data_IF_195829494149
#
_entry.id   IF_195829494149
#
_cell.length_a   1.000
_cell.length_b   1.000
_cell.length_c   1.000
_cell.angle_alpha   90.00
_cell.angle_beta   90.00
_cell.angle_gamma   90.00
#
_symmetry.space_group_name_H-M   'P 1'
#
loop_
_entity.id
_entity.type
_entity.pdbx_description
1 polymer ?
#
# COMPACT_ATOMS: atom_id res chain seq x y z
N UNK A 1 30.69 15.08 -18.66
CA UNK A 1 29.85 15.73 -18.71
C UNK A 1 29.86 16.51 -17.31
N UNK A 2 29.94 18.20 -17.22
CA UNK A 2 30.49 18.86 -16.25
C UNK A 2 29.39 18.52 -14.75
N UNK A 3 27.72 18.80 -15.08
CA UNK A 3 26.67 18.02 -14.48
C UNK A 3 27.13 16.80 -13.85
N UNK A 4 27.36 16.27 -14.39
CA UNK A 4 27.49 14.42 -13.61
C UNK A 4 29.24 14.59 -13.09
N UNK A 5 30.06 15.14 -13.74
CA UNK A 5 31.08 15.50 -12.13
C UNK A 5 30.35 16.48 -10.59
N UNK A 6 29.72 17.53 -11.26
CA UNK A 6 29.06 17.93 -9.88
C UNK A 6 28.18 17.28 -9.05
N UNK A 7 27.39 16.46 -9.89
CA UNK A 7 26.56 15.21 -9.24
C UNK A 7 27.41 13.73 -7.94
N UNK A 8 28.54 14.16 -8.58
CA UNK A 8 29.37 13.23 -7.96
C UNK A 8 29.84 13.33 -6.82
N UNK A 9 29.83 14.82 -6.23
CA UNK A 9 30.07 15.70 -5.39
C UNK A 9 28.81 15.68 -4.05
N UNK A 10 28.10 15.47 -4.90
CA UNK A 10 26.26 15.51 -3.95
C UNK A 10 26.04 14.50 -3.11
N UNK A 11 25.57 14.54 -1.64
CA UNK A 11 25.12 13.34 -1.13
C UNK A 11 23.31 13.37 -1.97
N UNK A 12 23.53 11.93 -2.33
CA UNK A 12 21.89 11.65 -3.42
C UNK A 12 20.98 11.06 -2.53
N UNK A 13 19.61 11.71 -2.61
CA UNK A 13 18.53 11.66 -1.60
C UNK A 13 17.86 10.65 -2.06
N UNK A 14 17.66 10.52 -3.05
CA UNK A 14 16.75 9.62 -3.96
C UNK A 14 17.19 8.98 -5.36
N UNK A 15 16.67 8.50 -6.00
CA UNK A 15 16.82 8.21 -7.16
C UNK A 15 15.62 7.13 -8.04
N UNK A 16 14.89 7.55 -9.29
CA UNK A 16 13.87 6.90 -9.67
C UNK A 16 14.82 6.96 -11.40
N UNK A 17 13.86 6.07 -12.03
CA UNK A 17 14.54 6.02 -13.36
C UNK A 17 13.63 4.51 -14.70
N UNK A 18 13.30 4.70 -15.55
CA UNK A 18 12.51 3.96 -16.51
C UNK A 18 13.69 3.97 -17.60
N UNK A 19 12.86 2.96 -18.57
CA UNK A 19 13.53 2.12 -19.72
C UNK A 19 12.50 2.81 -20.58
N UNK A 20 13.20 3.20 -21.91
CA UNK A 20 11.89 3.96 -22.80
C UNK A 20 12.27 3.41 -24.29
N UNK A 21 10.82 2.76 -24.23
CA UNK A 21 10.60 2.14 -25.72
C UNK A 21 10.54 3.52 -26.43
N UNK A 22 10.96 3.32 -27.86
CA UNK A 22 10.68 4.20 -29.16
C UNK A 22 11.44 5.28 -29.36
N UNK A 23 12.00 5.93 -28.51
CA UNK A 23 13.27 7.02 -28.82
C UNK A 23 14.04 6.88 -29.56
N UNK A 24 14.64 7.52 -30.21
CA UNK A 24 15.38 7.58 -31.45
C UNK A 24 16.75 7.86 -30.80
N UNK A 25 16.95 8.82 -29.65
CA UNK A 25 17.57 9.57 -29.00
C UNK A 25 18.20 8.89 -28.04
N UNK A 26 17.34 8.28 -26.81
CA UNK A 26 17.84 7.66 -25.64
C UNK A 26 17.09 5.82 -25.63
N UNK A 27 17.71 5.37 -24.58
CA UNK A 27 16.67 4.37 -23.92
C UNK A 27 16.49 4.28 -22.91
N UNK A 28 16.97 5.17 -21.86
CA UNK A 28 16.86 5.32 -20.54
C UNK A 28 16.64 6.78 -20.01
N UNK A 29 15.85 6.88 -19.14
CA UNK A 29 15.63 8.15 -18.36
C UNK A 29 15.98 7.92 -16.63
N UNK A 30 16.41 8.53 -15.83
CA UNK A 30 16.99 8.52 -14.74
C UNK A 30 16.58 9.75 -13.73
N UNK A 31 16.43 10.11 -12.88
CA UNK A 31 15.90 11.48 -12.01
C UNK A 31 16.42 10.80 -10.61
N UNK A 32 17.55 11.98 -10.43
CA UNK A 32 18.32 12.05 -9.45
C UNK A 32 18.18 13.55 -8.45
N UNK A 33 17.94 12.98 -6.87
CA UNK A 33 17.43 14.24 -5.51
C UNK A 33 18.57 14.24 -4.77
N UNK A 34 19.13 15.33 -4.69
CA UNK A 34 19.79 15.33 -3.69
C UNK A 34 19.66 16.63 -3.12
N UNK A 35 19.80 16.74 -1.95
CA UNK A 35 19.61 18.21 -0.94
C UNK A 35 19.31 19.17 -1.33
N UNK A 36 19.99 19.84 -2.25
CA UNK A 36 20.01 21.11 -3.02
C UNK A 36 19.55 20.90 -4.23
N UNK A 37 19.53 19.82 -5.26
CA UNK A 37 19.25 20.32 -6.44
C UNK A 37 18.59 18.70 -7.11
N UNK A 38 18.11 19.09 -8.09
CA UNK A 38 17.24 17.70 -8.87
C UNK A 38 18.19 17.62 -10.16
N UNK A 39 18.26 16.31 -11.00
CA UNK A 39 18.78 16.18 -11.75
C UNK A 39 18.35 14.89 -12.75
N UNK A 40 18.10 15.21 -14.12
CA UNK A 40 17.81 14.46 -14.87
C UNK A 40 18.99 13.47 -16.13
N UNK A 41 19.00 12.14 -15.80
CA UNK A 41 19.80 11.38 -16.76
C UNK A 41 19.31 11.27 -17.96
N UNK A 42 20.36 10.90 -19.12
CA UNK A 42 19.38 10.39 -20.42
C UNK A 42 20.72 9.09 -20.95
N UNK A 43 20.05 8.31 -21.23
CA UNK A 43 20.75 7.06 -21.35
C UNK A 43 20.99 7.48 -22.98
N UNK A 44 21.89 7.74 -23.45
CA UNK A 44 21.88 7.45 -24.86
C UNK A 44 21.83 6.18 -25.85
N UNK A 45 21.47 6.30 -27.01
CA UNK A 45 21.09 5.01 -27.51
C UNK A 45 22.25 4.50 -27.84
N UNK A 46 22.58 3.48 -28.41
CA UNK A 46 23.84 2.45 -29.24
C UNK A 46 24.01 3.29 -29.96
N UNK A 47 23.53 3.52 -30.99
CA UNK A 47 23.75 4.76 -32.52
C UNK A 47 24.61 5.56 -31.81
N UNK A 48 24.33 6.22 -30.86
CA UNK A 48 24.58 7.85 -30.44
C UNK A 48 25.61 7.74 -29.35
N UNK A 49 25.67 6.31 -28.88
CA UNK A 49 26.98 6.40 -27.80
C UNK A 49 28.00 5.28 -27.92
N UNK A 50 29.05 5.43 -28.48
CA UNK A 50 29.79 4.67 -28.58
C UNK A 50 31.04 4.31 -27.56
N UNK A 51 31.01 4.68 -26.78
CA UNK A 51 31.26 4.11 -25.47
C UNK A 51 30.43 3.09 -24.15
N UNK A 52 30.75 3.13 -23.54
CA UNK A 52 30.10 2.10 -22.33
C UNK A 52 30.14 2.81 -20.62
N UNK A 53 29.09 2.05 -20.47
CA UNK A 53 28.92 2.53 -18.97
C UNK A 53 28.32 4.03 -18.61
N UNK A 54 28.82 4.50 -17.64
CA UNK A 54 27.93 6.26 -17.33
C UNK A 54 28.66 7.27 -18.12
N UNK A 55 29.17 6.99 -19.38
CA UNK A 55 30.16 7.91 -20.22
C UNK A 55 28.73 8.11 -21.12
N UNK A 56 27.75 6.77 -21.55
CA UNK A 56 26.62 7.36 -22.21
C UNK A 56 25.47 8.02 -21.84
N UNK A 57 25.70 8.36 -20.53
CA UNK A 57 24.81 8.92 -19.98
C UNK A 57 25.01 10.64 -19.94
N UNK A 58 23.96 11.45 -20.35
CA UNK A 58 23.97 13.29 -20.57
C UNK A 58 22.76 13.41 -19.42
N UNK A 59 23.96 14.30 -18.33
CA UNK A 59 22.76 14.58 -16.98
C UNK A 59 22.55 16.11 -17.27
N UNK A 60 21.52 16.61 -16.82
CA UNK A 60 20.80 18.03 -16.73
C UNK A 60 20.26 18.48 -15.56
N UNK A 61 20.79 19.67 -15.12
CA UNK A 61 20.15 20.33 -14.13
C UNK A 61 19.09 20.95 -14.20
N UNK A 62 17.76 20.49 -13.12
CA UNK A 62 16.49 20.78 -13.84
C UNK A 62 15.83 20.92 -12.17
N UNK A 63 16.08 21.67 -11.54
CA UNK A 63 16.21 21.95 -10.18
C UNK A 63 14.74 22.80 -10.07
N UNK A 64 13.64 22.46 -9.37
CA UNK A 64 12.97 23.54 -9.52
C UNK A 64 13.18 25.23 -8.73
N UNK A 65 12.46 26.25 -9.60
CA UNK A 65 12.75 27.25 -8.53
C UNK A 65 12.05 27.21 -6.85
N UNK A 66 13.00 27.97 -6.48
CA UNK A 66 12.38 27.56 -4.40
C UNK A 66 12.46 26.30 -3.83
N UNK A 67 12.34 25.61 -4.65
CA UNK A 67 12.75 24.29 -4.11
C UNK A 67 14.74 23.90 -3.36
N UNK A 68 14.39 23.47 -1.90
CA UNK A 68 15.41 22.90 -1.77
C UNK A 68 15.30 22.20 -0.43
N UNK A 69 15.79 21.05 0.30
CA UNK A 69 16.22 20.00 0.98
C UNK A 69 15.04 18.53 0.41
N UNK A 70 15.41 18.39 -0.88
CA UNK A 70 14.67 17.46 -1.78
C UNK A 70 14.84 15.71 -1.32
N UNK A 71 13.92 15.10 -0.89
CA UNK A 71 13.89 14.21 -0.18
C UNK A 71 13.56 12.94 -0.81
N UNK A 72 12.71 12.64 -2.03
CA UNK A 72 12.35 11.59 -2.43
C UNK A 72 12.19 11.99 -4.03
N UNK A 73 11.84 11.29 -4.97
CA UNK A 73 11.76 11.11 -6.44
C UNK A 73 10.64 10.04 -6.64
N UNK A 74 9.60 9.86 -7.76
CA UNK A 74 8.92 9.23 -8.24
C UNK A 74 8.81 9.53 -9.54
N UNK A 75 8.59 8.49 -10.61
CA UNK A 75 8.19 8.93 -12.14
C UNK A 75 7.64 7.80 -12.56
N UNK A 76 6.75 8.26 -13.77
CA UNK A 76 5.34 7.71 -13.97
C UNK A 76 6.31 6.47 -15.14
N UNK A 77 6.08 5.13 -14.56
CA UNK A 77 6.50 3.94 -15.70
C UNK A 77 5.80 4.15 -17.17
N UNK A 78 4.93 4.55 -17.67
CA UNK A 78 4.33 5.14 -19.07
C UNK A 78 5.41 6.08 -19.47
N UNK A 79 5.56 7.07 -18.71
CA UNK A 79 5.74 8.49 -19.33
C UNK A 79 7.03 9.18 -18.52
N UNK A 80 8.20 8.80 -19.05
CA UNK A 80 9.85 9.43 -18.55
C UNK A 80 9.61 11.05 -18.38
N UNK A 81 8.89 11.71 -19.01
CA UNK A 81 8.88 13.07 -18.71
C UNK A 81 7.55 13.51 -17.49
N UNK A 82 7.03 12.46 -17.07
CA UNK A 82 6.11 12.92 -15.76
C UNK A 82 6.90 12.72 -14.56
N UNK A 83 7.29 13.37 -13.74
CA UNK A 83 8.24 13.14 -13.14
C UNK A 83 7.43 13.96 -11.33
N UNK A 84 7.83 13.24 -10.16
CA UNK A 84 7.32 14.00 -9.24
C UNK A 84 8.65 14.12 -8.43
N UNK A 85 9.19 14.92 -7.65
CA UNK A 85 10.13 15.32 -6.15
C UNK A 85 9.42 16.09 -5.45
N UNK A 86 9.63 15.68 -4.19
CA UNK A 86 9.34 16.36 -2.87
C UNK A 86 10.18 17.06 -2.01
N UNK A 87 9.96 17.94 -1.44
CA UNK A 87 10.85 18.64 -0.47
C UNK A 87 10.10 18.94 0.64
N UNK A 88 10.70 19.04 1.88
CA UNK A 88 10.11 19.53 3.00
C UNK A 88 8.36 18.18 3.15
N UNK A 89 7.71 18.94 3.09
CA UNK A 89 6.20 18.94 3.19
C UNK A 89 5.23 19.04 1.73
N UNK A 90 6.42 19.60 0.39
CA UNK A 90 5.90 19.59 -0.80
C UNK A 90 6.07 18.84 -1.42
N UNK A 91 5.13 18.77 -2.86
CA UNK A 91 5.24 17.97 -4.08
C UNK A 91 5.26 18.22 -5.13
N UNK A 92 6.72 18.70 -5.97
CA UNK A 92 6.62 19.35 -7.02
C UNK A 92 6.18 18.43 -8.34
N UNK A 93 5.62 18.80 -9.36
CA UNK A 93 4.88 17.73 -10.56
C UNK A 93 5.98 18.65 -11.94
N UNK A 94 6.27 17.79 -12.58
CA UNK A 94 6.86 18.04 -13.90
C UNK A 94 5.63 16.90 -14.79
N UNK A 95 5.58 17.84 -16.35
CA UNK A 95 4.85 16.98 -17.21
C UNK A 95 5.76 17.16 -18.44
N UNK A 96 6.77 17.58 -18.67
CA UNK A 96 8.01 18.11 -19.71
C UNK A 96 9.21 17.87 -19.12
N UNK A 97 9.83 16.56 -18.40
CA UNK A 97 11.07 16.43 -18.16
C UNK A 97 12.15 17.28 -17.07
N UNK A 98 10.64 17.97 -15.95
CA UNK A 98 12.07 18.54 -16.09
C UNK A 98 11.78 19.73 -16.00
N UNK A 99 11.29 20.44 -17.16
CA UNK A 99 11.94 21.51 -17.91
C UNK A 99 10.81 22.82 -17.12
N UNK A 100 9.63 22.25 -16.65
CA UNK A 100 8.56 23.37 -16.02
C UNK A 100 8.15 22.69 -14.49
N UNK A 101 8.02 22.97 -13.68
CA UNK A 101 7.50 22.41 -12.80
C UNK A 101 6.16 22.97 -12.05
N UNK A 102 5.26 22.37 -11.34
CA UNK A 102 4.07 22.99 -10.75
C UNK A 102 3.96 21.95 -9.26
N UNK A 103 3.02 22.16 -8.98
CA UNK A 103 2.97 22.05 -7.00
C UNK A 103 1.98 20.93 -7.52
N UNK A 104 1.90 19.94 -6.93
CA UNK A 104 0.97 18.91 -6.66
C UNK A 104 -0.20 18.84 -6.28
N UNK A 105 -1.04 19.55 -6.86
CA UNK A 105 -2.34 19.72 -6.01
C UNK A 105 -2.09 20.56 -4.55
N UNK A 106 -2.86 19.87 -3.41
CA UNK A 106 -2.65 21.06 -2.52
C UNK A 106 -1.41 20.68 -1.37
N UNK A 107 -0.42 19.68 -2.05
CA UNK A 107 0.60 19.16 -0.79
C UNK A 107 1.33 19.93 -0.57
N UNK A 108 1.63 21.42 -0.39
CA UNK A 108 2.32 22.45 0.29
C UNK A 108 1.81 23.37 1.26
N UNK A 109 0.45 22.56 2.14
CA UNK A 109 0.32 23.15 3.12
C UNK A 109 1.06 22.88 4.25
N UNK A 110 0.86 23.66 5.35
CA UNK A 110 1.42 24.20 6.35
C UNK A 110 1.59 22.75 7.42
N UNK A 111 0.35 22.08 7.09
CA UNK A 111 -0.51 20.91 7.88
C UNK A 111 0.50 19.23 7.89
N UNK A 112 1.15 19.57 6.58
CA UNK A 112 1.31 18.45 5.86
C UNK A 112 2.48 17.99 6.60
N UNK A 113 3.00 16.95 7.15
CA UNK A 113 3.87 16.50 7.70
C UNK A 113 5.19 16.46 6.55
N UNK A 114 6.85 16.39 7.04
CA UNK A 114 7.12 16.03 5.79
C UNK A 114 7.37 14.43 5.26
N UNK A 115 8.09 14.34 3.72
CA UNK A 115 7.78 13.53 2.70
C UNK A 115 8.94 12.76 2.67
N UNK A 116 8.96 12.04 2.91
CA UNK A 116 10.46 11.29 2.79
C UNK A 116 10.22 10.27 1.76
N UNK A 117 9.49 9.44 1.55
CA UNK A 117 9.46 8.48 0.30
C UNK A 117 8.27 9.05 -0.78
N UNK A 118 8.40 8.92 -1.78
CA UNK A 118 7.36 8.92 -2.74
C UNK A 118 7.36 7.78 -3.95
N UNK A 119 5.92 7.08 -3.97
CA UNK A 119 5.92 6.03 -4.82
C UNK A 119 4.90 6.24 -6.11
N UNK A 120 4.92 5.81 -7.06
CA UNK A 120 4.05 5.98 -8.03
C UNK A 120 3.02 4.90 -7.89
N UNK A 121 1.63 5.09 -7.81
CA UNK A 121 0.72 3.96 -7.84
C UNK A 121 -0.92 4.52 -8.84
N UNK A 122 -0.64 3.62 -9.21
CA UNK A 122 -2.11 3.63 -9.84
C UNK A 122 -3.92 3.02 -9.05
N UNK A 123 -3.44 2.76 -8.26
CA UNK A 123 -4.54 1.72 -7.29
C UNK A 123 -5.83 2.67 -6.42
N UNK A 124 -5.54 3.99 -6.75
CA UNK A 124 -6.76 5.00 -6.38
C UNK A 124 -7.70 5.00 -6.88
N UNK A 125 -8.88 4.22 -6.91
CA UNK A 125 -9.43 4.06 -8.19
C UNK A 125 -10.59 5.40 -7.91
N UNK A 126 -10.48 6.00 -9.10
CA UNK A 126 -11.54 7.12 -9.41
C UNK A 126 -11.19 8.39 -10.12
N UNK A 127 -9.87 8.93 -9.86
CA UNK A 127 -9.54 10.06 -10.42
C UNK A 127 -7.66 10.07 -10.23
N UNK A 128 -6.94 10.84 -11.50
CA UNK A 128 -5.48 10.78 -11.69
C UNK A 128 -4.85 10.25 -10.65
N UNK A 129 -4.18 9.04 -10.77
CA UNK A 129 -3.29 8.14 -10.09
C UNK A 129 -1.67 9.14 -9.24
N UNK A 130 -0.99 9.16 -8.50
CA UNK A 130 -0.29 9.63 -7.71
C UNK A 130 0.12 9.14 -6.21
N UNK A 131 1.26 9.52 -5.81
CA UNK A 131 2.40 8.71 -5.06
C UNK A 131 1.81 9.42 -3.60
N UNK A 132 2.45 8.31 -2.05
CA UNK A 132 2.02 8.33 -1.29
C UNK A 132 3.15 8.31 -0.12
N UNK A 133 3.48 9.37 0.88
CA UNK A 133 4.16 8.82 2.01
C UNK A 133 3.21 9.48 3.29
N UNK A 134 2.82 9.12 4.45
CA UNK A 134 2.78 9.77 5.50
C UNK A 134 4.07 8.66 6.10
N UNK A 135 4.72 9.38 7.34
CA UNK A 135 5.72 8.85 8.15
C UNK A 135 4.51 9.77 9.35
N UNK A 136 4.09 8.82 10.36
CA UNK A 136 3.40 9.78 11.18
C UNK A 136 4.88 10.31 12.29
N UNK A 137 5.00 11.26 12.69
CA UNK A 137 5.63 11.64 13.46
C UNK A 137 4.42 11.86 14.60
N UNK A 138 4.66 11.09 15.65
CA UNK A 138 4.37 10.96 16.77
C UNK A 138 5.34 12.35 17.32
N UNK A 139 4.45 13.31 17.27
CA UNK A 139 4.96 14.17 18.46
C UNK A 139 4.62 13.44 19.77
N UNK A 140 5.59 12.91 20.15
CA UNK A 140 5.61 11.98 21.69
C UNK A 140 6.71 11.65 22.37
N UNK A 141 7.65 11.96 22.83
CA UNK A 141 6.88 13.28 23.42
C UNK A 141 7.92 13.75 24.73
N UNK A 142 7.44 14.67 25.59
CA UNK A 142 6.83 14.73 26.96
C UNK A 142 5.91 13.80 26.82
N UNK A 143 5.94 12.02 27.43
CA UNK A 143 5.60 11.28 26.38
C UNK A 143 5.95 9.99 25.47
N UNK A 144 7.08 9.60 26.05
CA UNK A 144 7.44 8.29 24.94
C UNK A 144 7.29 7.51 23.64
N UNK A 145 7.84 7.07 22.87
CA UNK A 145 9.28 6.08 23.28
C UNK A 145 9.69 5.26 22.33
N UNK A 146 11.12 5.66 21.69
CA UNK A 146 12.06 4.67 21.59
C UNK A 146 11.82 3.72 20.14
N UNK A 147 12.73 3.79 19.59
CA UNK A 147 13.87 2.84 19.05
C UNK A 147 13.25 1.37 18.38
N UNK A 148 14.24 1.00 17.33
CA UNK A 148 15.11 0.94 16.44
C UNK A 148 15.27 0.30 15.68
N UNK A 149 15.48 0.18 14.85
CA UNK A 149 16.27 -1.17 13.41
C UNK A 149 15.61 -2.38 13.38
N UNK A 150 16.12 -3.15 12.22
CA UNK A 150 16.35 -3.00 10.91
C UNK A 150 16.46 -3.91 10.39
N UNK A 151 16.86 -4.04 9.07
CA UNK A 151 16.82 -5.49 7.83
C UNK A 151 15.64 -5.60 7.53
N UNK A 152 15.07 -5.47 6.14
CA UNK A 152 15.89 -6.62 5.22
C UNK A 152 16.56 -6.61 3.60
N UNK A 153 17.63 -6.88 3.47
CA UNK A 153 17.42 -7.36 1.88
C UNK A 153 17.29 -8.89 2.03
N UNK A 154 16.51 -9.06 0.47
CA UNK A 154 16.30 -9.90 -0.11
C UNK A 154 14.82 -10.74 0.09
N UNK A 155 14.19 -10.51 -1.25
CA UNK A 155 13.89 -11.80 -2.04
C UNK A 155 12.82 -12.67 -1.76
N UNK A 156 11.38 -12.62 -1.27
CA UNK A 156 10.85 -13.89 -1.27
C UNK A 156 9.30 -12.87 -1.29
N UNK A 157 8.27 -12.81 -2.02
CA UNK A 157 6.80 -12.11 -1.67
C UNK A 157 6.30 -13.23 -0.49
N UNK A 158 6.00 -12.35 0.78
CA UNK A 158 5.32 -12.96 1.62
C UNK A 158 4.04 -12.01 1.83
N UNK A 159 3.03 -12.75 1.43
CA UNK A 159 1.53 -12.35 1.38
C UNK A 159 1.45 -12.36 2.73
N UNK A 160 1.77 -11.87 3.87
CA UNK A 160 1.65 -11.65 5.20
C UNK A 160 1.50 -9.69 5.57
N UNK A 161 0.31 -9.72 5.56
CA UNK A 161 -0.86 -10.04 6.97
C UNK A 161 -2.02 -8.60 5.96
N UNK A 162 -2.63 -8.84 4.92
CA UNK A 162 -3.94 -8.33 4.35
C UNK A 162 -5.26 -8.57 4.76
N UNK A 163 -6.14 -8.04 5.58
CA UNK A 163 -7.13 -8.93 5.26
C UNK A 163 -7.82 -8.21 3.68
N UNK A 164 -8.14 -9.03 2.60
CA UNK A 164 -7.94 -8.15 1.25
C UNK A 164 -9.68 -8.52 1.06
N UNK A 165 -10.57 -9.05 1.92
CA UNK A 165 -12.07 -9.76 1.56
C UNK A 165 -12.49 -8.61 2.43
N UNK A 166 -12.13 -8.48 3.96
CA UNK A 166 -12.40 -7.61 4.80
C UNK A 166 -12.57 -5.84 4.48
N UNK A 167 -11.29 -5.66 4.02
CA UNK A 167 -10.51 -4.15 3.24
C UNK A 167 -11.84 -3.88 1.92
N UNK A 168 -11.99 -4.97 1.17
CA UNK A 168 -12.37 -4.66 0.26
C UNK A 168 -13.99 -4.49 0.74
N UNK A 169 -14.48 -4.67 1.63
CA UNK A 169 -16.42 -4.71 1.71
C UNK A 169 -16.21 -3.60 2.65
N UNK A 170 -15.46 -2.97 3.36
CA UNK A 170 -15.49 -2.01 4.42
C UNK A 170 -14.82 -0.45 3.91
N UNK A 171 -14.09 -1.10 2.99
CA UNK A 171 -13.79 0.23 2.51
C UNK A 171 -12.76 0.97 2.60
N UNK A 172 -11.72 0.46 4.04
CA UNK A 172 -11.06 1.05 5.06
C UNK A 172 -10.31 -0.04 5.72
N UNK A 173 -8.75 -0.19 5.81
CA UNK A 173 -8.38 -1.12 6.72
C UNK A 173 -8.27 -1.12 8.11
N UNK A 174 -8.49 0.48 8.55
CA UNK A 174 -8.62 0.42 9.92
C UNK A 174 -9.76 0.67 9.97
N UNK A 175 -10.69 0.11 9.43
CA UNK A 175 -11.82 0.02 10.25
C UNK A 175 -12.27 -1.04 11.78
N UNK A 176 -13.23 -0.45 12.86
CA UNK A 176 -12.50 -1.21 13.93
C UNK A 176 -12.95 -3.29 13.96
N UNK A 177 -14.44 -3.07 12.97
CA UNK A 177 -14.38 -4.66 12.55
C UNK A 177 -13.29 -5.31 11.81
N UNK A 178 -12.12 -4.81 11.00
CA UNK A 178 -11.38 -5.45 10.27
C UNK A 178 -10.18 -5.91 11.57
N UNK A 179 -9.72 -4.64 12.35
CA UNK A 179 -8.79 -5.02 13.47
C UNK A 179 -9.20 -6.27 14.06
N UNK A 180 -10.56 -5.95 14.55
CA UNK A 180 -11.48 -7.12 15.25
C UNK A 180 -11.31 -8.55 14.58
N UNK A 181 -10.97 -8.59 13.26
CA UNK A 181 -11.03 -10.06 12.40
C UNK A 181 -9.32 -10.49 12.43
N UNK A 182 -8.77 -8.96 12.49
CA UNK A 182 -7.31 -9.80 12.18
C UNK A 182 -6.59 -9.95 13.72
N UNK A 183 -6.73 -9.45 14.84
CA UNK A 183 -6.67 -10.35 16.18
C UNK A 183 -7.28 -11.71 16.45
N UNK A 184 -8.29 -11.67 16.05
CA UNK A 184 -9.06 -13.32 15.55
C UNK A 184 -8.32 -14.03 14.55
N UNK A 185 -7.43 -13.75 13.35
CA UNK A 185 -6.69 -14.63 12.46
C UNK A 185 -5.36 -14.89 13.31
N UNK A 186 -5.04 -13.49 13.95
CA UNK A 186 -3.73 -13.54 14.28
C UNK A 186 -3.25 -14.55 16.25
N UNK A 187 -4.46 -14.53 16.52
CA UNK A 187 -4.50 -15.33 18.00
C UNK A 187 -5.26 -17.16 17.72
N UNK A 188 -5.55 -17.22 16.49
CA UNK A 188 -6.96 -18.99 16.45
C UNK A 188 -6.33 -19.35 15.28
N UNK A 189 -6.06 -18.61 14.06
CA UNK A 189 -6.23 -19.57 12.96
C UNK A 189 -4.71 -19.43 12.68
N UNK A 190 -3.48 -18.59 12.92
CA UNK A 190 -2.47 -19.16 13.02
C UNK A 190 -1.23 -19.65 13.73
N UNK A 191 -2.21 -20.15 15.09
CA UNK A 191 -2.49 -21.05 16.04
C UNK A 191 -1.95 -22.93 16.11
N UNK A 192 -2.84 -22.94 14.95
CA UNK A 192 -2.58 -24.27 14.57
C UNK A 192 -2.16 -24.69 13.49
N UNK A 193 -1.53 -25.62 12.73
CA UNK A 193 -1.55 -25.99 11.58
C UNK A 193 -2.13 -26.04 10.63
N UNK A 194 -3.23 -26.48 10.84
CA UNK A 194 -4.40 -26.54 9.81
C UNK A 194 -4.98 -24.87 9.56
N UNK A 195 -5.21 -24.15 10.70
CA UNK A 195 -5.60 -22.92 10.30
C UNK A 195 -4.60 -22.27 9.57
N UNK A 196 -2.98 -22.24 9.55
CA UNK A 196 -1.62 -21.35 8.56
C UNK A 196 -2.31 -21.81 7.15
N UNK A 197 -2.81 -23.53 6.50
CA UNK A 197 -3.23 -23.63 5.52
C UNK A 197 -4.22 -22.99 4.97
N UNK A 198 -5.40 -23.06 5.41
CA UNK A 198 -6.25 -22.12 5.17
C UNK A 198 -6.29 -20.38 5.00
N UNK A 199 -5.15 -20.29 5.99
CA UNK A 199 -4.82 -18.77 6.15
C UNK A 199 -4.07 -18.57 4.56
N UNK A 200 -3.39 -19.56 3.98
CA UNK A 200 -2.30 -19.72 2.92
C UNK A 200 -3.52 -20.13 1.25
N UNK A 201 -4.18 -21.20 1.30
CA UNK A 201 -5.47 -21.05 0.82
C UNK A 201 -6.13 -19.32 0.46
N UNK A 202 -6.36 -19.29 1.88
CA UNK A 202 -7.63 -17.48 1.89
C UNK A 202 -6.39 -16.22 0.60
N UNK A 203 -5.10 -16.31 0.94
CA UNK A 203 -4.43 -15.46 0.35
C UNK A 203 -4.11 -15.50 -1.14
N UNK A 204 -4.11 -17.04 -1.40
CA UNK A 204 -4.05 -16.97 -3.05
C UNK A 204 -5.26 -17.14 -3.78
N UNK A 205 -6.07 -17.25 -3.44
CA UNK A 205 -7.66 -16.75 -4.21
C UNK A 205 -8.57 -16.00 -3.73
N UNK A 206 -7.84 -15.15 -2.38
CA UNK A 206 -8.69 -13.73 -2.15
C UNK A 206 -8.19 -12.76 -3.03
N UNK A 207 -7.71 -12.63 -3.86
CA UNK A 207 -6.77 -11.01 -4.68
C UNK A 207 -8.15 -11.16 -5.41
N UNK A 208 -8.41 -12.27 -6.47
CA UNK A 208 -8.95 -12.18 -7.27
C UNK A 208 -10.62 -11.81 -7.14
N UNK A 209 -10.94 -12.65 -5.78
CA UNK A 209 -12.27 -12.20 -5.52
C UNK A 209 -12.69 -10.96 -4.63
N UNK A 210 -11.83 -10.54 -4.14
CA UNK A 210 -11.80 -9.07 -3.51
C UNK A 210 -12.16 -8.25 -4.79
N UNK A 211 -11.24 -8.28 -5.89
CA UNK A 211 -11.65 -7.02 -6.90
C UNK A 211 -12.80 -7.25 -7.97
N UNK A 212 -13.59 -8.21 -7.46
CA UNK A 212 -14.91 -8.56 -8.25
C UNK A 212 -15.86 -7.76 -7.25
N UNK A 213 -15.43 -8.08 -5.62
CA UNK A 213 -16.64 -7.64 -4.52
C UNK A 213 -16.40 -5.95 -4.61
N UNK A 214 -15.04 -5.52 -4.46
CA UNK A 214 -14.71 -4.13 -4.36
C UNK A 214 -15.56 -3.00 -5.52
N UNK A 215 -15.67 -3.81 -6.58
CA UNK A 215 -16.54 -3.02 -7.43
C UNK A 215 -18.15 -3.15 -8.06
N UNK A 216 -18.67 -3.61 -6.97
CA UNK A 216 -19.99 -4.01 -6.71
C UNK A 216 -20.66 -3.84 -5.53
N UNK A 217 -21.47 -2.86 -5.36
CA UNK A 217 -22.42 -2.42 -4.06
C UNK A 217 -22.77 -3.96 -3.22
N UNK A 218 -23.54 -4.42 -4.18
CA UNK A 218 -24.58 -5.86 -4.02
C UNK A 218 -23.28 -6.50 -3.30
N UNK A 219 -22.89 -6.60 -3.68
CA UNK A 219 -21.42 -8.01 -3.27
C UNK A 219 -21.19 -7.44 -2.33
N UNK A 220 -20.77 -5.78 -1.88
CA UNK A 220 -20.25 -5.96 -0.96
C UNK A 220 -21.18 -5.42 -0.17
N UNK A 221 -22.43 -5.54 0.08
CA UNK A 221 -23.60 -5.14 1.19
C UNK A 221 -23.87 -7.28 1.33
N UNK A 222 -23.85 -8.34 0.73
CA UNK A 222 -23.46 -9.59 0.54
C UNK A 222 -22.53 -9.99 1.47
N UNK A 223 -21.37 -9.26 1.30
CA UNK A 223 -19.70 -9.60 2.20
C UNK A 223 -20.45 -9.22 3.34
N UNK A 224 -20.60 -8.31 3.77
CA UNK A 224 -20.85 -7.15 5.37
C UNK A 224 -21.78 -8.16 5.58
N UNK A 225 -22.84 -8.56 4.91
CA UNK A 225 -24.04 -9.64 6.03
C UNK A 225 -23.25 -10.95 6.52
N UNK A 226 -22.22 -11.29 5.58
CA UNK A 226 -21.81 -12.44 6.03
C UNK A 226 -21.20 -12.54 7.14
N UNK A 227 -20.10 -11.07 6.95
CA UNK A 227 -18.98 -10.79 7.82
C UNK A 227 -19.24 -10.68 9.41
N UNK A 228 -20.60 -9.78 9.48
CA UNK A 228 -21.27 -9.35 10.59
C UNK A 228 -21.28 -11.41 11.96
N UNK A 229 -21.91 -11.87 11.51
CA UNK A 229 -21.89 -13.26 11.93
C UNK A 229 -20.60 -13.27 12.56
N UNK A 230 -19.72 -13.51 11.56
CA UNK A 230 -18.51 -14.21 11.62
C UNK A 230 -17.41 -13.04 12.66
N UNK A 231 -17.87 -11.61 12.40
CA UNK A 231 -17.34 -11.00 13.75
C UNK A 231 -17.66 -10.63 15.18
N UNK A 232 -19.38 -11.48 14.71
CA UNK A 232 -20.03 -11.35 16.27
C UNK A 232 -19.39 -12.94 16.70
N UNK A 233 -18.94 -13.57 16.59
CA UNK A 233 -18.44 -15.42 17.14
C UNK A 233 -17.12 -14.98 17.40
N UNK A 234 -16.11 -14.39 16.31
CA UNK A 234 -15.03 -13.89 17.23
C UNK A 234 -15.17 -13.07 18.34
N UNK A 235 -15.51 -12.10 18.97
CA UNK A 235 -15.87 -10.97 19.78
C UNK A 235 -16.26 -11.94 20.71
N UNK A 236 -17.26 -12.83 20.75
CA UNK A 236 -17.71 -14.14 21.79
C UNK A 236 -16.61 -15.14 21.90
N UNK A 237 -16.05 -15.15 21.46
CA UNK A 237 -14.59 -16.59 21.89
C UNK A 237 -13.59 -15.49 22.30
N UNK A 238 -13.48 -14.11 22.27
CA UNK A 238 -12.52 -13.11 22.94
C UNK A 238 -13.39 -13.07 24.30
N UNK A 239 -14.43 -12.92 24.31
CA UNK A 239 -15.46 -12.41 25.89
C UNK A 239 -15.61 -13.89 26.80
N UNK A 240 -15.48 -14.97 26.06
CA UNK A 240 -15.93 -16.30 27.05
C UNK A 240 -14.99 -17.71 26.99
N UNK A 241 -14.11 -17.46 25.62
CA UNK A 241 -12.74 -18.43 25.58
C UNK A 241 -13.66 -19.36 24.76
N UNK A 242 -12.67 -20.61 23.90
CA UNK A 242 -13.18 -21.34 22.82
C UNK A 242 -13.88 -22.23 23.66
N UNK A 243 -14.06 -22.85 24.50
CA UNK A 243 -15.15 -23.20 25.57
C UNK A 243 -16.28 -22.57 25.84
N UNK A 244 -16.64 -21.52 25.96
CA UNK A 244 -17.64 -20.70 25.81
C UNK A 244 -18.52 -20.91 24.84
N UNK A 245 -17.69 -20.42 23.92
CA UNK A 245 -18.42 -20.14 22.71
C UNK A 245 -19.00 -21.74 21.75
N UNK A 246 -17.94 -22.92 22.09
CA UNK A 246 -18.58 -24.23 21.67
C UNK A 246 -19.94 -24.65 22.67
N UNK A 247 -19.38 -23.80 24.07
CA UNK A 247 -20.81 -24.46 24.63
C UNK A 247 -22.37 -23.43 24.25
N UNK A 248 -22.13 -22.37 24.04
CA UNK A 248 -22.82 -21.79 23.37
C UNK A 248 -24.00 -22.29 22.02
N UNK A 249 -22.86 -22.63 21.16
CA UNK A 249 -23.00 -23.09 20.07
C UNK A 249 -23.81 -24.57 20.11
N UNK A 250 -23.78 -25.47 20.89
CA UNK A 250 -23.84 -27.14 21.39
C UNK A 250 -25.49 -26.42 22.10
N UNK A 251 -25.28 -25.27 23.36
CA UNK A 251 -26.77 -24.81 23.86
C UNK A 251 -27.95 -24.26 22.78
N UNK A 252 -27.58 -23.98 21.78
CA UNK A 252 -28.29 -23.24 20.18
C UNK A 252 -28.42 -24.44 19.89
N UNK A 253 -28.07 -24.84 19.22
CA UNK A 253 -28.17 -26.03 18.43
C UNK A 253 -28.90 -27.05 19.12
N UNK A 254 -28.84 -27.47 20.96
CA UNK A 254 -29.32 -28.42 21.31
C UNK A 254 -31.10 -27.34 21.65
N UNK A 255 -31.32 -25.79 21.92
CA UNK A 255 -32.27 -25.38 21.76
C UNK A 255 -33.36 -25.67 20.54
N UNK A 256 -32.60 -25.06 19.47
CA UNK A 256 -32.85 -25.44 18.03
C UNK A 256 -33.52 -27.03 17.87
N UNK A 257 -32.63 -27.73 18.36
CA UNK A 257 -33.10 -29.38 18.12
C UNK A 257 -34.63 -29.57 19.07
N UNK A 258 -34.53 -28.93 20.22
CA UNK A 258 -35.81 -29.16 20.95
C UNK A 258 -37.23 -28.20 20.60
N UNK A 259 -36.65 -27.08 20.41
CA UNK A 259 -37.53 -26.52 19.15
C UNK A 259 -38.00 -27.47 18.09
N UNK A 260 -37.23 -27.67 17.32
CA UNK A 260 -37.49 -28.62 16.15
C UNK A 260 -38.44 -29.78 16.43
N UNK A 261 -38.42 -30.54 17.36
CA UNK A 261 -39.30 -31.49 18.44
C UNK A 261 -39.98 -30.92 19.03
N UNK A 262 -40.07 -29.92 19.70
CA UNK A 262 -41.35 -29.29 20.06
C UNK A 262 -42.45 -28.45 18.73
N UNK A 263 -41.67 -28.43 17.61
CA UNK A 263 -42.69 -28.41 16.59
C UNK A 263 -43.24 -29.48 15.86
N UNK A 264 -42.11 -30.58 15.58
CA UNK A 264 -42.76 -31.62 14.93
C UNK A 264 -43.88 -32.54 16.03
N UNK A 265 -43.73 -32.72 17.87
CA UNK A 265 -44.55 -33.46 18.40
C UNK A 265 -46.19 -32.26 18.83
N UNK A 266 -46.16 -30.81 17.96
CA UNK A 266 -47.13 -30.04 17.89
C UNK A 266 -47.74 -30.53 16.88
N UNK A 267 -47.04 -30.93 15.60
CA UNK A 267 -47.74 -31.20 14.74
C UNK A 267 -48.70 -32.95 14.61
N UNK A 268 -48.00 -33.52 15.15
CA UNK A 268 -48.50 -35.08 15.14
C UNK A 268 -49.55 -35.19 16.47
N UNK A 269 -50.10 -33.91 17.12
CA UNK A 269 -51.38 -33.77 17.49
C UNK A 269 -51.99 -33.23 17.42
N UNK A 270 -51.98 -32.40 16.21
CA UNK A 270 -52.97 -31.65 15.32
C UNK A 270 -53.65 -32.67 14.31
N UNK A 271 -52.95 -33.71 13.48
CA UNK A 271 -53.52 -34.70 12.76
C UNK A 271 -53.64 -35.85 13.37
#
# INVERSE_FOLDING_TARGET
DATFTELQTKYITAIDGVTVGGSSSYSGVAYVTSADAVYRGQLLNSSSCTTTGFDCWEFSNITPSGGVGFTAVALKPTDSDHVWVSYGNCIKESTDGGSSWANYSDSCTPDHDQIKVLVYDDLIAGTAGGAFAYTGTSTTSSSSSSESSSSEASSSETSTEECFIATAAFGSYEHKYVKELRTFRDSHLLTNRIGSEFVDLYYEYSPAVARQISSNESLKSITKLSLYPMIGIARLVEWLGWLGTLAGFIFASGILLLASNKIESRVSRIV
#
